data_IF_278009740927
#
_entry.id   IF_278009740927
#
_cell.length_a   1.000
_cell.length_b   1.000
_cell.length_c   1.000
_cell.angle_alpha   90.00
_cell.angle_beta   90.00
_cell.angle_gamma   90.00
#
_symmetry.space_group_name_H-M   'P 1'
#
loop_
_entity.id
_entity.type
_entity.pdbx_description
1 polymer ?
#
# COMPACT_ATOMS: atom_id res chain seq x y z
N UNK A 1 4.67 8.39 -10.68
CA UNK A 1 4.19 7.85 -9.21
C UNK A 1 4.24 6.21 -9.71
N UNK A 2 4.47 5.70 -9.01
CA UNK A 2 4.85 4.30 -8.76
C UNK A 2 3.44 3.47 -8.45
N UNK A 3 2.61 3.82 -7.74
CA UNK A 3 1.46 3.58 -7.70
C UNK A 3 -0.23 4.58 -8.08
N UNK A 4 -1.19 3.79 -7.91
CA UNK A 4 -2.24 4.66 -8.22
C UNK A 4 -3.39 4.29 -7.44
N UNK A 5 -4.48 4.88 -6.87
CA UNK A 5 -5.49 4.75 -6.35
C UNK A 5 -6.63 3.41 -6.68
N UNK A 6 -6.52 2.16 -5.97
CA UNK A 6 -7.30 1.33 -7.02
C UNK A 6 -6.62 0.11 -6.99
N UNK A 7 -5.03 0.34 -6.93
CA UNK A 7 -3.63 -0.41 -7.19
C UNK A 7 -3.98 -1.45 -6.14
N UNK A 8 -3.76 -2.98 -6.00
CA UNK A 8 -3.36 -3.97 -5.08
C UNK A 8 -2.35 -3.96 -4.91
N UNK A 9 -1.51 -4.15 -3.79
CA UNK A 9 -0.43 -4.27 -3.20
C UNK A 9 0.01 -4.84 -2.37
N UNK A 10 0.83 -5.69 -2.35
CA UNK A 10 1.61 -6.77 -0.79
C UNK A 10 2.58 -5.74 -0.11
N UNK A 11 2.01 -5.32 1.36
CA UNK A 11 3.32 -4.42 2.01
C UNK A 11 3.31 -5.03 3.55
N UNK A 12 4.41 -4.29 3.62
CA UNK A 12 4.89 -4.79 5.00
C UNK A 12 4.21 -4.59 6.20
N UNK A 13 3.82 -4.90 7.17
CA UNK A 13 3.43 -4.11 8.73
C UNK A 13 4.20 -4.82 9.88
N UNK A 14 4.95 -4.02 10.70
CA UNK A 14 5.47 -4.17 11.66
C UNK A 14 6.60 -4.95 11.35
N UNK A 15 7.48 -6.20 12.03
CA UNK A 15 8.39 -6.79 11.67
C UNK A 15 8.70 -7.76 10.38
N UNK A 16 7.61 -8.27 9.87
CA UNK A 16 7.68 -9.48 9.07
C UNK A 16 5.91 -9.91 8.45
N UNK A 17 5.09 -9.16 8.89
CA UNK A 17 3.65 -9.26 8.28
C UNK A 17 3.39 -8.94 7.19
N UNK A 18 3.27 -9.60 5.95
CA UNK A 18 2.72 -8.93 4.36
C UNK A 18 1.22 -9.69 4.30
N UNK A 19 0.78 -8.04 4.09
CA UNK A 19 -0.64 -7.69 4.61
C UNK A 19 -1.37 -7.11 2.44
N UNK A 20 -2.17 -7.63 2.25
CA UNK A 20 -2.68 -7.59 0.79
C UNK A 20 -3.90 -6.72 0.65
N UNK A 21 -3.92 -5.51 -0.16
CA UNK A 21 -4.78 -4.15 0.00
C UNK A 21 -4.77 -3.91 -1.03
N UNK A 22 -6.17 -2.98 -1.05
CA UNK A 22 -5.98 -1.94 -2.06
C UNK A 22 -6.23 -0.38 -1.76
N UNK A 23 -5.06 0.11 -2.55
CA UNK A 23 -4.71 1.39 -2.58
C UNK A 23 -5.92 2.63 -2.37
N UNK A 24 -6.42 3.51 -1.52
CA UNK A 24 -7.80 3.97 -1.78
C UNK A 24 -7.20 5.72 -1.30
N UNK A 25 -6.17 5.82 -1.00
CA UNK A 25 -5.48 7.34 -1.22
C UNK A 25 -4.34 7.53 -1.20
N UNK A 26 -3.69 8.63 -2.13
CA UNK A 26 -2.15 8.52 -1.78
C UNK A 26 -2.02 9.67 -1.71
N UNK A 27 -1.26 10.23 -0.83
CA UNK A 27 -0.83 11.61 0.22
C UNK A 27 0.70 12.19 -0.39
N UNK A 28 1.23 12.93 -1.58
CA UNK A 28 2.23 13.20 -2.06
C UNK A 28 3.00 14.02 -0.93
N UNK A 29 4.45 13.68 -0.74
CA UNK A 29 5.35 14.35 -0.29
C UNK A 29 6.63 14.94 -1.39
N UNK A 30 7.23 15.40 -1.00
CA UNK A 30 8.66 15.92 -1.43
C UNK A 30 9.30 14.77 -1.64
N UNK A 31 9.63 13.82 -0.18
CA UNK A 31 10.47 13.24 0.11
C UNK A 31 9.71 11.67 0.07
N UNK A 32 8.78 11.64 0.05
CA UNK A 32 7.78 10.32 -0.07
C UNK A 32 6.48 10.10 0.25
N UNK A 33 5.80 9.24 -0.80
CA UNK A 33 4.54 9.03 -0.65
C UNK A 33 3.84 8.07 0.25
N UNK A 34 2.81 8.30 0.83
CA UNK A 34 2.06 8.11 1.56
C UNK A 34 0.92 7.24 1.29
N UNK A 35 1.11 5.72 1.18
CA UNK A 35 -0.28 5.22 1.13
C UNK A 35 -1.65 4.93 2.12
N UNK A 36 -2.92 4.85 1.89
CA UNK A 36 -3.74 4.63 2.59
C UNK A 36 -4.51 3.44 1.76
N UNK A 37 -4.25 2.30 2.85
CA UNK A 37 -4.24 0.81 1.79
C UNK A 37 -5.72 -0.01 2.48
N UNK A 38 -6.95 -0.03 2.42
CA UNK A 38 -7.65 -1.33 2.80
C UNK A 38 -7.41 -2.73 2.53
N UNK A 39 -7.01 -3.24 3.56
CA UNK A 39 -6.29 -4.59 3.37
C UNK A 39 -7.87 -5.40 3.76
N UNK A 40 -7.52 -6.40 2.90
CA UNK A 40 -8.14 -7.57 2.73
C UNK A 40 -8.39 -8.33 4.11
N UNK A 41 -7.70 -8.14 5.16
CA UNK A 41 -7.57 -8.73 6.04
C UNK A 41 -8.72 -7.91 7.29
N UNK A 42 -9.42 -6.86 6.25
CA UNK A 42 -10.46 -5.80 6.92
C UNK A 42 -10.69 -4.84 7.85
N UNK A 43 -8.70 -4.83 7.66
CA UNK A 43 -7.97 -3.83 8.75
C UNK A 43 -7.46 -2.45 7.27
N UNK A 44 -7.69 -1.03 8.00
CA UNK A 44 -7.14 0.15 7.29
C UNK A 44 -5.28 0.31 7.43
N UNK A 45 -4.65 0.77 6.69
CA UNK A 45 -3.33 1.22 7.28
C UNK A 45 -3.05 2.50 6.12
N UNK A 46 -2.36 3.30 7.41
CA UNK A 46 -1.46 4.22 6.53
C UNK A 46 -0.08 3.84 6.46
N UNK A 47 1.08 3.78 5.60
CA UNK A 47 2.43 2.98 5.25
C UNK A 47 2.80 3.86 4.35
N UNK A 48 4.22 3.90 4.52
CA UNK A 48 5.16 4.67 3.18
C UNK A 48 5.59 3.82 2.01
N UNK A 49 4.97 4.44 0.85
CA UNK A 49 5.58 3.93 -0.16
C UNK A 49 6.89 2.48 -0.46
N UNK A 50 8.30 2.66 0.38
CA UNK A 50 9.10 1.94 0.36
C UNK A 50 8.67 0.57 1.75
N UNK A 51 7.30 0.42 2.25
CA UNK A 51 7.12 -0.46 2.46
C UNK A 51 6.37 -1.49 1.84
N UNK A 52 5.68 -1.00 0.69
CA UNK A 52 5.65 -2.06 -0.19
C UNK A 52 6.35 -2.92 -1.22
N UNK A 53 6.20 -4.47 -1.05
CA UNK A 53 6.84 -5.44 -1.50
C UNK A 53 6.62 -5.35 -2.98
N UNK A 54 4.94 -5.20 -3.39
CA UNK A 54 4.91 -5.79 -4.58
C UNK A 54 3.33 -5.44 -5.59
N UNK A 55 3.31 -4.78 -6.57
CA UNK A 55 1.71 -4.05 -6.88
C UNK A 55 1.33 -5.47 -7.61
N UNK A 56 0.43 -5.99 -7.24
CA UNK A 56 -0.43 -7.58 -7.82
C UNK A 56 -1.65 -6.73 -8.89
N UNK A 57 -0.40 -6.56 -10.34
CA UNK A 57 -1.39 -6.70 -11.75
C UNK A 57 -2.59 -7.84 -11.40
N UNK A 58 -4.15 -7.56 -11.26
CA UNK A 58 -5.14 -8.67 -11.97
C UNK A 58 -4.68 -9.24 -13.55
N UNK A 59 -4.96 -10.12 -13.55
CA UNK A 59 -5.37 -10.66 -15.09
C UNK A 59 -6.02 -9.97 -15.86
#
# INVERSE_FOLDING_TARGET
MRYSRGDVVRFKVGSNEIHEGKVQVIEKSREEDILYINSFSGWAYKISEKSVVSRINGY
#
